data_IF_527017550024
#
_entry.id   IF_527017550024
#
_cell.length_a   1.000
_cell.length_b   1.000
_cell.length_c   1.000
_cell.angle_alpha   90.00
_cell.angle_beta   90.00
_cell.angle_gamma   90.00
#
_symmetry.space_group_name_H-M   'P 1'
#
loop_
_entity.id
_entity.type
_entity.pdbx_description
1 polymer ?
#
# COMPACT_ATOMS: atom_id res chain seq x y z
N UNK A 1 17.95 -30.63 39.82
CA UNK A 1 17.44 -29.95 39.53
C UNK A 1 17.47 -28.76 38.46
N UNK A 2 17.31 -28.31 37.84
CA UNK A 2 17.32 -26.60 37.03
C UNK A 2 15.75 -27.22 36.35
N UNK A 3 15.23 -25.86 37.06
CA UNK A 3 14.25 -25.18 36.38
C UNK A 3 14.22 -24.81 35.01
N UNK A 4 13.73 -25.59 33.78
CA UNK A 4 12.93 -24.89 32.45
C UNK A 4 11.46 -24.22 32.48
N UNK A 5 11.90 -22.47 31.86
CA UNK A 5 11.19 -21.94 32.03
C UNK A 5 10.16 -22.03 30.60
N UNK A 6 8.78 -21.91 30.63
CA UNK A 6 8.11 -21.80 29.58
C UNK A 6 8.14 -20.99 29.09
N UNK A 7 9.01 -20.41 27.54
CA UNK A 7 9.06 -19.03 27.18
C UNK A 7 8.34 -19.45 25.78
N UNK A 8 7.24 -19.54 25.41
CA UNK A 8 5.95 -19.40 24.60
C UNK A 8 6.62 -18.73 22.90
N UNK A 9 7.12 -19.32 22.55
CA UNK A 9 7.68 -18.88 20.98
C UNK A 9 6.50 -19.43 19.76
N UNK A 10 5.47 -18.34 19.67
CA UNK A 10 4.37 -18.10 18.43
C UNK A 10 5.50 -18.41 17.25
N UNK A 11 5.11 -19.61 16.57
CA UNK A 11 5.54 -19.97 15.12
C UNK A 11 4.76 -18.97 13.95
N UNK A 12 5.00 -18.69 13.41
CA UNK A 12 3.70 -18.49 11.82
C UNK A 12 4.17 -19.49 11.21
N UNK A 13 3.77 -20.57 11.71
CA UNK A 13 2.84 -21.94 10.93
C UNK A 13 1.58 -21.65 11.23
N UNK A 14 0.81 -21.76 10.07
CA UNK A 14 -1.07 -22.12 10.44
C UNK A 14 -1.11 -23.61 10.16
N UNK A 15 -1.59 -23.47 11.61
CA UNK A 15 -2.77 -24.37 12.52
C UNK A 15 -2.24 -23.76 13.76
N UNK A 16 -3.98 -22.77 13.88
CA UNK A 16 -4.95 -22.62 14.67
C UNK A 16 -5.61 -23.61 14.68
N UNK A 17 -5.05 -25.25 15.36
CA UNK A 17 -5.75 -26.28 15.69
C UNK A 17 -6.87 -25.66 16.94
N UNK A 18 -7.88 -25.49 16.51
CA UNK A 18 -8.97 -25.55 17.52
C UNK A 18 -8.98 -27.40 18.44
N UNK A 19 -8.23 -27.13 19.76
CA UNK A 19 -8.35 -27.53 20.88
C UNK A 19 -7.81 -27.04 22.23
N UNK A 20 -8.94 -26.38 22.56
CA UNK A 20 -9.00 -26.39 24.54
C UNK A 20 -10.76 -27.09 24.70
N UNK A 21 -10.81 -28.15 24.91
CA UNK A 21 -11.59 -28.75 25.91
C UNK A 21 -11.53 -28.26 26.77
N UNK A 22 -12.10 -27.88 27.23
CA UNK A 22 -12.33 -26.85 28.63
C UNK A 22 -13.77 -26.01 29.02
N UNK A 23 -14.95 -26.89 29.85
CA UNK A 23 -15.66 -25.98 30.45
C UNK A 23 -16.85 -24.84 29.86
N UNK A 24 -17.87 -26.07 29.27
CA UNK A 24 -18.85 -24.73 28.97
C UNK A 24 -19.45 -24.10 30.50
N UNK A 25 -20.06 -22.72 30.02
CA UNK A 25 -20.10 -21.94 31.29
C UNK A 25 -21.05 -21.25 29.56
N UNK A 26 -22.46 -21.53 30.03
CA UNK A 26 -23.59 -21.05 28.88
C UNK A 26 -24.05 -19.38 29.46
N UNK A 27 -23.52 -18.46 29.14
CA UNK A 27 -24.15 -17.29 28.52
C UNK A 27 -22.77 -15.89 27.63
N UNK A 28 -21.62 -16.65 27.45
CA UNK A 28 -20.68 -15.76 26.93
C UNK A 28 -21.21 -15.59 25.20
N UNK A 29 -21.73 -14.84 24.33
CA UNK A 29 -22.09 -14.54 23.16
C UNK A 29 -20.69 -14.99 22.57
N UNK A 30 -20.06 -15.63 21.57
CA UNK A 30 -18.76 -15.78 21.22
C UNK A 30 -18.52 -15.49 19.72
N UNK A 31 -18.76 -14.22 19.50
CA UNK A 31 -18.54 -13.68 18.00
C UNK A 31 -17.25 -13.92 18.11
N UNK A 32 -17.22 -14.93 16.42
CA UNK A 32 -15.90 -15.42 15.22
C UNK A 32 -15.37 -14.07 15.24
N UNK A 33 -13.83 -13.67 14.92
CA UNK A 33 -13.26 -12.48 15.31
C UNK A 33 -13.18 -12.25 13.50
N UNK A 34 -13.80 -12.70 12.46
CA UNK A 34 -13.54 -12.53 11.45
C UNK A 34 -14.80 -12.05 10.97
N UNK A 35 -16.17 -12.51 11.73
CA UNK A 35 -17.67 -11.66 11.90
C UNK A 35 -17.29 -10.25 12.58
N UNK A 36 -16.48 -9.87 12.89
CA UNK A 36 -16.04 -8.55 13.85
C UNK A 36 -15.92 -7.64 12.91
N UNK A 37 -14.37 -8.18 12.29
CA UNK A 37 -13.62 -7.99 11.10
C UNK A 37 -14.25 -7.26 10.01
N UNK A 38 -15.02 -8.36 9.55
CA UNK A 38 -15.72 -8.42 8.57
C UNK A 38 -17.05 -6.99 8.57
N UNK A 39 -17.82 -6.81 9.75
CA UNK A 39 -18.33 -5.42 10.16
C UNK A 39 -17.64 -4.57 9.86
N UNK A 40 -16.66 -4.29 10.65
CA UNK A 40 -15.93 -3.13 10.43
C UNK A 40 -15.51 -2.86 8.66
N UNK A 41 -15.30 -4.00 8.44
CA UNK A 41 -15.02 -3.59 6.50
C UNK A 41 -16.35 -3.10 5.94
N UNK A 42 -17.72 -3.64 6.57
CA UNK A 42 -18.67 -3.22 5.83
C UNK A 42 -18.78 -1.55 6.26
N UNK A 43 -18.30 -1.12 7.47
CA UNK A 43 -18.43 0.30 8.11
C UNK A 43 -17.20 0.99 7.52
N UNK A 44 -16.53 0.85 6.70
CA UNK A 44 -14.96 1.29 6.27
C UNK A 44 -15.81 1.63 4.81
N UNK A 45 -16.62 0.99 4.36
CA UNK A 45 -16.99 1.20 2.41
C UNK A 45 -17.44 2.20 2.11
N UNK A 46 -18.15 3.16 3.44
CA UNK A 46 -18.68 4.71 3.01
C UNK A 46 -17.36 5.61 2.53
N UNK A 47 -16.46 5.03 3.74
CA UNK A 47 -15.28 5.77 3.84
C UNK A 47 -14.56 5.34 2.37
N UNK A 48 -14.18 4.78 1.77
CA UNK A 48 -13.65 3.72 0.87
C UNK A 48 -14.46 5.02 -0.47
N UNK A 49 -15.68 4.89 -0.34
CA UNK A 49 -16.53 6.04 -1.54
C UNK A 49 -16.20 6.98 -1.28
N UNK A 50 -16.23 7.75 -0.40
CA UNK A 50 -16.07 8.91 -0.15
C UNK A 50 -14.52 9.55 -0.82
N UNK A 51 -13.91 8.75 0.06
CA UNK A 51 -12.00 9.20 -0.38
C UNK A 51 -11.88 8.63 -1.99
N UNK A 52 -12.98 7.95 -2.50
CA UNK A 52 -12.74 7.74 -4.40
C UNK A 52 -13.22 9.09 -4.69
N UNK A 53 -14.47 9.58 -4.18
CA UNK A 53 -14.93 10.58 -5.50
C UNK A 53 -13.97 11.88 -4.85
N UNK A 54 -13.84 12.14 -3.37
CA UNK A 54 -12.68 12.98 -2.97
C UNK A 54 -11.15 13.00 -3.83
N UNK A 55 -10.68 12.07 -4.45
CA UNK A 55 -9.47 11.92 -5.26
C UNK A 55 -9.92 11.75 -6.54
N UNK A 56 -11.54 11.38 -7.00
CA UNK A 56 -11.20 12.19 -8.67
C UNK A 56 -11.73 12.90 -8.74
N UNK A 57 -12.22 13.90 -7.79
CA UNK A 57 -12.48 15.30 -7.94
C UNK A 57 -11.29 16.24 -8.13
N UNK A 58 -9.96 16.04 -6.89
CA UNK A 58 -8.62 16.54 -6.96
C UNK A 58 -8.04 16.04 -8.25
N UNK A 59 -8.00 14.83 -8.91
CA UNK A 59 -7.15 14.12 -9.47
C UNK A 59 -7.66 15.14 -10.95
N UNK A 60 -9.05 14.85 -11.02
CA UNK A 60 -9.78 16.21 -12.60
C UNK A 60 -9.30 17.70 -12.41
N UNK A 61 -9.18 18.42 -11.42
CA UNK A 61 -9.25 19.42 -10.90
C UNK A 61 -7.69 19.77 -11.55
N UNK A 62 -6.80 19.04 -10.89
CA UNK A 62 -5.15 18.80 -11.31
C UNK A 62 -5.13 18.38 -12.69
N UNK A 63 -5.55 17.84 -13.65
CA UNK A 63 -5.49 17.27 -14.98
C UNK A 63 -5.79 18.37 -16.10
N UNK A 64 -7.29 18.79 -15.61
CA UNK A 64 -7.81 20.15 -16.49
C UNK A 64 -6.92 20.96 -16.17
N UNK A 65 -6.65 21.56 -15.07
CA UNK A 65 -5.70 22.96 -14.91
C UNK A 65 -4.18 23.00 -15.52
N UNK A 66 -3.47 21.89 -15.00
CA UNK A 66 -2.16 21.74 -15.90
C UNK A 66 -2.44 20.68 -16.77
N UNK A 67 -0.97 21.17 -17.67
CA UNK A 67 -0.70 20.62 -18.76
C UNK A 67 0.08 19.57 -18.55
N UNK A 68 -0.45 18.22 -17.55
CA UNK A 68 0.22 17.04 -17.20
C UNK A 68 0.56 16.06 -18.19
N UNK A 69 -0.30 15.91 -18.80
CA UNK A 69 -0.08 15.24 -20.16
C UNK A 69 0.61 15.53 -21.00
N UNK A 70 1.74 17.05 -21.19
CA UNK A 70 2.41 17.06 -21.74
C UNK A 70 3.82 17.14 -20.95
N UNK A 71 4.10 17.25 -20.34
CA UNK A 71 4.91 17.67 -19.24
C UNK A 71 6.12 16.52 -18.75
N UNK A 72 7.42 16.48 -19.11
CA UNK A 72 8.67 15.67 -18.90
C UNK A 72 8.78 14.57 -17.50
N UNK A 73 8.06 15.08 -16.55
CA UNK A 73 8.02 14.38 -15.22
C UNK A 73 6.88 12.95 -16.14
N UNK A 74 5.89 13.46 -16.39
CA UNK A 74 4.60 12.15 -16.37
C UNK A 74 5.35 11.56 -17.50
N UNK A 75 6.00 11.57 -19.03
CA UNK A 75 6.25 10.85 -19.50
C UNK A 75 7.43 9.66 -19.01
N UNK A 76 8.50 10.74 -18.64
CA UNK A 76 9.46 9.76 -17.75
C UNK A 76 8.61 8.00 -16.75
N UNK A 77 8.23 8.81 -16.22
CA UNK A 77 7.44 8.32 -15.29
C UNK A 77 6.38 7.08 -15.90
N UNK A 78 5.49 7.11 -17.02
CA UNK A 78 4.50 6.43 -18.02
C UNK A 78 5.80 5.26 -18.50
N UNK A 79 7.46 5.98 -19.14
CA UNK A 79 8.17 5.03 -19.09
C UNK A 79 7.99 3.90 -18.89
N UNK A 80 8.84 4.43 -17.36
CA UNK A 80 9.00 3.48 -16.52
C UNK A 80 7.82 2.53 -16.13
N UNK A 81 6.60 2.76 -16.08
CA UNK A 81 5.43 2.01 -16.20
C UNK A 81 5.45 1.30 -17.53
N UNK A 82 5.90 1.42 -18.35
CA UNK A 82 5.55 0.69 -19.85
C UNK A 82 6.68 -0.20 -19.34
N UNK A 83 8.21 0.21 -19.53
CA UNK A 83 9.26 -0.94 -18.95
C UNK A 83 9.26 -1.90 -18.15
N UNK A 84 8.25 -1.66 -17.31
CA UNK A 84 8.05 -2.40 -16.03
C UNK A 84 6.88 -3.80 -16.69
N UNK A 85 5.92 -2.76 -17.46
CA UNK A 85 4.89 -4.16 -17.36
C UNK A 85 4.92 -4.80 -18.99
N UNK A 86 5.52 -4.48 -19.84
CA UNK A 86 7.00 -5.15 -20.83
C UNK A 86 7.97 -6.36 -20.33
N UNK A 87 8.80 -5.95 -19.25
CA UNK A 87 9.47 -7.09 -18.04
C UNK A 87 8.51 -8.06 -17.54
N UNK A 88 7.61 -7.60 -17.17
CA UNK A 88 6.54 -8.51 -15.76
C UNK A 88 5.51 -9.78 -16.72
N UNK A 89 4.73 -9.15 -17.91
CA UNK A 89 4.27 -10.29 -18.86
C UNK A 89 5.62 -10.87 -19.88
N UNK A 90 6.94 -10.16 -20.47
CA UNK A 90 7.47 -10.75 -21.11
C UNK A 90 8.60 -11.50 -20.61
N UNK A 91 9.22 -11.16 -19.85
CA UNK A 91 10.54 -12.25 -18.73
C UNK A 91 9.85 -12.79 -17.33
N UNK A 92 10.85 -13.63 -16.97
CA UNK A 92 10.69 -14.71 -15.72
C UNK A 92 9.92 -13.49 -14.48
N UNK A 93 9.53 -13.82 -13.83
CA UNK A 93 9.07 -12.68 -12.36
C UNK A 93 10.37 -13.22 -11.31
N UNK A 94 10.70 -11.45 -11.29
CA UNK A 94 12.05 -11.38 -10.16
C UNK A 94 11.27 -11.55 -8.45
N UNK A 95 10.87 -13.09 -8.72
CA UNK A 95 10.04 -13.45 -7.82
C UNK A 95 11.03 -13.57 -6.09
N UNK A 96 12.39 -12.99 -6.65
CA UNK A 96 13.20 -13.42 -5.17
C UNK A 96 12.98 -11.71 -4.42
N UNK A 97 13.55 -10.76 -5.33
CA UNK A 97 13.01 -9.61 -4.99
C UNK A 97 12.02 -8.99 -4.52
N UNK A 98 10.85 -9.95 -5.33
CA UNK A 98 9.37 -9.24 -4.69
C UNK A 98 9.26 -9.68 -3.33
N UNK A 99 9.79 -11.17 -3.22
CA UNK A 99 9.71 -11.67 -1.68
C UNK A 99 10.45 -10.82 -0.53
N UNK A 100 11.59 -10.41 -1.27
CA UNK A 100 12.83 -9.92 -0.24
C UNK A 100 12.17 -8.71 0.29
N UNK A 101 11.31 -7.97 -0.44
CA UNK A 101 10.65 -6.73 -0.62
C UNK A 101 9.75 -6.75 0.84
N UNK A 102 8.84 -7.38 0.43
CA UNK A 102 7.74 -8.60 1.54
C UNK A 102 7.94 -8.53 2.84
N UNK A 103 8.93 -9.12 2.91
CA UNK A 103 9.54 -9.57 4.18
C UNK A 103 10.30 -8.23 5.20
N UNK A 104 10.79 -7.46 3.97
CA UNK A 104 11.70 -6.68 4.94
C UNK A 104 10.33 -5.26 5.14
N UNK A 105 9.76 -5.34 4.32
CA UNK A 105 8.64 -4.45 4.66
C UNK A 105 8.04 -4.52 6.24
N UNK A 106 7.59 -6.53 6.38
CA UNK A 106 6.98 -6.83 7.75
C UNK A 106 7.98 -6.40 8.70
N UNK A 107 9.26 -6.67 8.74
CA UNK A 107 10.61 -6.69 9.44
C UNK A 107 10.20 -4.96 10.15
N UNK A 108 10.09 -4.55 9.11
CA UNK A 108 10.52 -2.64 9.32
C UNK A 108 9.07 -2.80 10.44
N UNK A 109 7.82 -2.73 9.90
CA UNK A 109 6.84 -2.52 10.95
C UNK A 109 6.74 -3.21 11.82
N UNK A 110 7.29 -4.78 12.57
CA UNK A 110 7.86 -5.18 13.74
C UNK A 110 8.16 -4.06 14.33
N UNK A 111 9.23 -3.91 13.51
CA UNK A 111 10.38 -2.80 14.17
C UNK A 111 10.07 -1.95 14.87
N UNK A 112 8.65 -0.87 14.33
CA UNK A 112 8.43 0.34 14.28
C UNK A 112 7.10 0.17 15.28
N UNK A 113 6.71 -0.80 15.01
CA UNK A 113 5.26 -1.20 16.42
C UNK A 113 6.32 -2.17 18.10
N UNK A 114 7.40 -1.74 18.15
CA UNK A 114 8.50 -2.25 19.01
C UNK A 114 8.81 -3.47 19.53
N UNK A 115 8.25 -4.37 18.33
CA UNK A 115 8.52 -5.63 17.95
C UNK A 115 9.31 -5.92 18.14
N UNK A 116 10.16 -7.51 17.83
CA UNK A 116 11.78 -8.17 18.05
C UNK A 116 10.95 -9.54 16.82
N UNK A 117 12.32 -9.09 15.91
CA UNK A 117 12.95 -10.41 14.99
C UNK A 117 14.02 -11.12 15.54
N UNK A 118 13.55 -12.74 15.69
CA UNK A 118 13.87 -13.49 15.64
C UNK A 118 14.60 -14.57 14.74
N UNK A 119 14.21 -14.62 13.74
CA UNK A 119 14.31 -14.99 12.48
C UNK A 119 14.11 -14.47 11.45
N UNK A 120 15.01 -14.26 10.10
CA UNK A 120 14.67 -13.64 8.84
C UNK A 120 14.60 -14.78 7.15
N UNK A 121 14.33 -14.92 6.91
CA UNK A 121 14.23 -15.72 5.67
C UNK A 121 13.75 -15.54 4.97
N UNK A 122 14.70 -15.13 3.57
CA UNK A 122 14.02 -15.11 1.90
C UNK A 122 14.65 -15.91 0.56
N UNK A 123 13.61 -16.44 0.09
CA UNK A 123 13.64 -17.07 -1.20
C UNK A 123 12.79 -17.29 -2.28
N UNK A 124 13.06 -17.27 -3.46
CA UNK A 124 12.49 -17.04 -4.56
C UNK A 124 11.29 -17.84 -4.19
N UNK A 125 10.62 -19.25 -3.57
CA UNK A 125 9.37 -19.74 -3.28
C UNK A 125 8.59 -19.18 -2.32
N UNK A 126 9.26 -18.79 -1.48
CA UNK A 126 8.71 -17.48 -0.54
C UNK A 126 9.93 -17.01 0.75
N UNK A 127 9.16 -16.45 1.49
CA UNK A 127 9.74 -16.12 3.03
C UNK A 127 9.29 -16.24 4.52
N UNK A 128 10.03 -15.38 5.21
CA UNK A 128 8.98 -15.22 6.47
C UNK A 128 9.84 -14.65 7.55
N UNK A 129 9.60 -14.30 8.39
CA UNK A 129 9.85 -13.43 9.73
C UNK A 129 9.13 -14.13 10.49
N UNK A 130 10.16 -14.52 11.83
CA UNK A 130 9.42 -14.84 12.84
C UNK A 130 10.03 -13.43 14.03
N UNK A 131 8.70 -13.42 14.56
CA UNK A 131 8.12 -12.19 15.31
C UNK A 131 7.62 -13.01 16.85
N UNK A 132 7.84 -11.85 17.84
CA UNK A 132 6.91 -11.42 18.83
C UNK A 132 5.83 -10.90 18.84
N UNK A 133 5.66 -10.17 18.06
CA UNK A 133 4.50 -8.97 17.75
C UNK A 133 3.80 -9.07 16.64
N UNK A 134 2.25 -8.97 16.42
CA UNK A 134 1.68 -9.04 15.10
C UNK A 134 0.41 -8.36 15.06
N UNK A 135 -0.17 -7.93 14.01
CA UNK A 135 -1.35 -6.63 13.65
C UNK A 135 -1.53 -6.54 12.80
N UNK A 136 -2.48 -5.85 12.53
CA UNK A 136 -2.87 -5.72 10.75
C UNK A 136 -2.42 -4.90 10.21
N UNK A 137 -1.47 -3.77 10.77
CA UNK A 137 -0.61 -3.17 9.86
C UNK A 137 0.88 -3.83 9.66
N UNK A 138 1.34 -4.93 10.66
CA UNK A 138 2.07 -5.20 10.20
C UNK A 138 2.23 -6.53 9.66
N UNK A 139 1.38 -7.28 9.01
CA UNK A 139 0.62 -8.15 8.38
C UNK A 139 0.29 -7.86 6.92
N UNK A 140 -0.44 -6.58 6.61
CA UNK A 140 -1.29 -5.68 5.63
C UNK A 140 -0.12 -5.03 5.49
N UNK A 141 1.22 -4.52 5.82
CA UNK A 141 2.13 -3.69 5.39
C UNK A 141 2.84 -3.75 3.93
N UNK A 142 2.97 -4.93 3.65
CA UNK A 142 3.66 -5.44 2.26
C UNK A 142 2.82 -5.11 1.29
N UNK A 143 0.97 -4.90 1.20
CA UNK A 143 0.27 -4.44 0.52
C UNK A 143 0.12 -3.18 0.22
N UNK A 144 0.39 -2.28 0.89
CA UNK A 144 0.22 -0.58 0.91
C UNK A 144 1.53 -0.15 0.73
N UNK A 145 2.69 -0.60 1.28
CA UNK A 145 4.61 0.11 1.24
C UNK A 145 5.10 -0.07 -0.30
N UNK A 146 4.75 0.69 -0.92
CA UNK A 146 5.89 0.44 -2.07
C UNK A 146 6.77 0.25 -1.74
N UNK A 147 7.76 -0.92 -1.07
CA UNK A 147 8.65 -0.31 -0.67
C UNK A 147 10.17 -0.09 -1.54
N UNK A 148 9.98 -0.58 -2.79
CA UNK A 148 11.52 -0.11 -3.63
C UNK A 148 11.42 1.02 -4.12
N UNK A 149 9.69 2.29 -4.22
CA UNK A 149 9.63 3.25 -3.98
C UNK A 149 9.99 4.32 -3.45
N UNK A 150 9.61 3.66 -2.02
CA UNK A 150 10.59 4.19 -0.67
C UNK A 150 11.54 4.68 -0.80
N UNK A 151 12.52 3.14 -1.00
CA UNK A 151 14.32 3.49 -1.28
C UNK A 151 14.80 4.51 -2.62
N UNK A 152 13.58 4.22 -3.81
CA UNK A 152 14.20 5.06 -4.67
C UNK A 152 14.21 6.88 -4.40
N UNK A 153 12.77 6.89 -3.58
CA UNK A 153 12.59 8.18 -3.17
C UNK A 153 13.90 8.63 -1.83
N UNK A 154 14.05 7.91 -1.03
CA UNK A 154 15.21 8.02 0.22
C UNK A 154 16.66 8.26 -0.52
N UNK A 155 17.25 6.94 -1.80
CA UNK A 155 18.24 7.45 -2.35
C UNK A 155 18.25 8.99 -3.07
N UNK A 156 17.44 9.26 -4.23
CA UNK A 156 16.99 10.56 -4.45
C UNK A 156 17.04 12.01 -3.77
N UNK A 157 16.41 11.46 -2.45
CA UNK A 157 16.16 12.49 -1.27
C UNK A 157 17.78 12.99 -1.00
N UNK A 158 18.50 11.84 -0.63
CA UNK A 158 19.62 12.04 -0.10
C UNK A 158 20.54 12.55 -0.93
N UNK A 159 20.51 12.27 -2.60
CA UNK A 159 21.67 12.61 -3.34
C UNK A 159 20.97 14.06 -3.73
N UNK A 160 19.88 14.51 -3.84
CA UNK A 160 19.10 15.80 -3.98
C UNK A 160 20.00 17.01 -2.92
N UNK A 161 20.32 16.83 -1.50
CA UNK A 161 20.95 17.47 -0.69
C UNK A 161 22.51 17.74 -0.97
N UNK A 162 22.94 17.18 -1.35
CA UNK A 162 24.55 17.05 -2.15
C UNK A 162 24.40 17.34 -4.01
N UNK A 163 23.46 17.30 -4.58
CA UNK A 163 23.27 17.84 -5.97
C UNK A 163 21.72 18.29 -6.16
N UNK A 164 21.91 19.52 -7.38
CA UNK A 164 20.52 19.57 -7.71
C UNK A 164 19.84 18.74 -8.98
N UNK A 165 19.35 17.76 -8.51
CA UNK A 165 17.94 16.82 -9.40
C UNK A 165 18.23 17.53 -10.48
N UNK A 166 17.30 18.19 -11.27
CA UNK A 166 16.39 19.18 -11.50
C UNK A 166 17.62 19.86 -12.61
N UNK A 167 18.86 19.71 -12.70
CA UNK A 167 19.46 20.57 -13.42
C UNK A 167 19.47 19.84 -14.76
N UNK A 168 19.63 20.27 -16.04
CA UNK A 168 19.14 19.84 -17.04
C UNK A 168 20.91 20.41 -17.67
N UNK A 169 21.79 18.84 -18.07
CA UNK A 169 22.81 19.27 -18.63
C UNK A 169 22.86 19.12 -20.45
N UNK A 170 22.85 19.85 -21.23
CA UNK A 170 22.28 19.71 -22.82
C UNK A 170 23.90 18.69 -22.70
N UNK A 171 23.45 18.29 -24.11
CA UNK A 171 24.20 17.75 -25.25
C UNK A 171 25.26 16.78 -24.28
N UNK A 172 24.68 15.96 -23.01
CA UNK A 172 25.29 15.03 -22.20
C UNK A 172 25.62 13.79 -22.73
N UNK A 173 23.98 13.47 -23.63
CA UNK A 173 23.73 12.27 -24.30
C UNK A 173 24.15 11.97 -25.54
N UNK A 174 24.18 10.66 -26.42
CA UNK A 174 24.36 10.60 -27.94
C UNK A 174 25.52 11.82 -28.41
N UNK A 175 26.51 11.73 -28.22
CA UNK A 175 27.45 12.26 -28.65
C UNK A 175 27.21 14.08 -29.44
N UNK A 176 26.42 14.24 -27.85
CA UNK A 176 26.16 15.59 -27.58
C UNK A 176 24.80 16.15 -28.33
N UNK A 177 24.17 14.91 -29.20
CA UNK A 177 22.66 15.41 -30.01
C UNK A 177 21.73 15.58 -28.58
N UNK A 178 21.50 15.25 -27.30
CA UNK A 178 20.73 15.03 -26.51
C UNK A 178 21.51 15.36 -25.57
N UNK A 179 20.23 16.12 -24.24
CA UNK A 179 20.66 16.51 -23.09
C UNK A 179 20.10 15.58 -22.11
N UNK A 180 19.96 15.67 -20.72
CA UNK A 180 19.80 14.68 -19.50
C UNK A 180 19.13 15.34 -18.34
N UNK A 181 18.64 14.97 -17.74
CA UNK A 181 18.45 15.42 -16.34
C UNK A 181 18.33 14.22 -15.64
N UNK A 182 18.96 14.34 -13.93
CA UNK A 182 18.51 13.58 -12.79
C UNK A 182 16.94 12.91 -12.81
N UNK A 183 16.09 13.90 -12.80
CA UNK A 183 14.56 14.17 -12.62
C UNK A 183 14.21 12.80 -13.01
N UNK A 184 14.35 12.99 -14.65
CA UNK A 184 14.29 12.06 -15.55
C UNK A 184 14.32 10.61 -14.90
N UNK A 185 15.18 10.56 -14.73
CA UNK A 185 15.71 8.91 -14.11
C UNK A 185 14.68 8.77 -13.23
N UNK A 186 14.83 9.44 -12.02
CA UNK A 186 14.01 9.48 -10.78
C UNK A 186 12.36 9.53 -11.34
N UNK A 187 11.70 10.23 -11.97
CA UNK A 187 10.42 9.62 -12.27
C UNK A 187 10.03 8.43 -13.26
N UNK A 188 11.47 7.68 -14.02
CA UNK A 188 11.04 6.54 -14.51
C UNK A 188 11.47 5.53 -13.60
N UNK A 189 12.58 5.78 -12.43
CA UNK A 189 12.49 4.96 -11.57
C UNK A 189 11.42 4.62 -10.35
N UNK A 190 10.48 5.54 -9.94
CA UNK A 190 9.43 5.72 -9.21
C UNK A 190 8.43 4.93 -10.24
N UNK A 191 8.16 5.26 -11.41
CA UNK A 191 6.75 4.28 -12.64
C UNK A 191 7.60 3.09 -12.83
N UNK A 192 8.56 2.56 -12.48
CA UNK A 192 9.15 1.08 -12.36
C UNK A 192 8.96 0.49 -11.05
N UNK A 193 8.96 1.12 -10.12
CA UNK A 193 9.06 0.19 -8.62
C UNK A 193 7.48 0.39 -8.25
N UNK A 194 6.62 1.61 -9.04
CA UNK A 194 5.25 1.38 -8.03
C UNK A 194 4.86 0.27 -9.44
N UNK A 195 4.56 -0.06 -10.61
CA UNK A 195 4.31 -0.70 -11.43
C UNK A 195 4.45 -2.02 -10.67
N UNK A 196 6.01 -2.23 -9.92
CA UNK A 196 6.44 -3.44 -9.12
C UNK A 196 5.39 -3.34 -8.49
N UNK A 197 5.09 -2.79 -7.10
CA UNK A 197 4.35 -2.66 -6.37
C UNK A 197 3.26 -2.99 -6.59
N UNK A 198 2.44 -2.63 -7.75
CA UNK A 198 0.77 -2.89 -7.63
C UNK A 198 0.97 -4.01 -8.75
N UNK A 199 1.41 -4.33 -9.75
CA UNK A 199 1.42 -5.83 -10.47
C UNK A 199 1.68 -6.79 -8.92
N UNK A 200 2.92 -6.84 -8.26
CA UNK A 200 2.96 -7.63 -7.42
C UNK A 200 1.91 -8.27 -6.37
N UNK A 201 1.67 -6.64 -5.78
CA UNK A 201 0.09 -6.65 -4.56
C UNK A 201 -1.38 -7.35 -5.45
N UNK A 202 -1.69 -7.28 -6.60
CA UNK A 202 -2.78 -7.41 -7.47
C UNK A 202 -2.95 -9.28 -7.70
N UNK A 203 -1.23 -9.42 -7.72
CA UNK A 203 -1.07 -10.74 -8.64
C UNK A 203 -0.83 -11.46 -7.06
N UNK A 204 -0.30 -11.03 -6.03
CA UNK A 204 -0.57 -12.44 -4.66
C UNK A 204 -1.44 -12.12 -3.86
N UNK A 205 -2.72 -11.21 -3.93
CA UNK A 205 -3.58 -11.07 -3.82
C UNK A 205 -4.59 -12.50 -3.80
N UNK A 206 -4.66 -13.07 -5.49
CA UNK A 206 -5.05 -13.62 -5.71
C UNK A 206 -4.52 -15.20 -5.32
N UNK A 207 -3.44 -14.99 -4.02
CA UNK A 207 -2.27 -16.41 -4.05
C UNK A 207 -2.88 -16.64 -2.70
N UNK A 208 -3.96 -16.57 -2.20
CA UNK A 208 -3.89 -17.31 -0.60
C UNK A 208 -3.35 -16.87 0.30
N UNK A 209 -2.65 -15.69 0.12
CA UNK A 209 -1.68 -15.54 1.18
C UNK A 209 -2.20 -15.60 2.59
N UNK A 210 -1.46 -16.10 3.78
CA UNK A 210 -1.49 -15.81 4.70
C UNK A 210 -1.90 -14.53 5.87
N UNK A 211 -1.13 -13.79 5.20
CA UNK A 211 -1.33 -12.40 5.58
C UNK A 211 -2.66 -11.52 5.61
N UNK A 212 -3.57 -11.37 4.72
CA UNK A 212 -4.58 -11.82 4.29
C UNK A 212 -5.66 -12.33 5.22
N UNK A 213 -5.24 -13.45 5.33
CA UNK A 213 -6.29 -14.35 5.88
C UNK A 213 -6.64 -14.47 7.21
N UNK A 214 -5.43 -14.14 7.92
CA UNK A 214 -5.20 -13.51 9.35
C UNK A 214 -6.12 -12.65 9.92
N UNK A 215 -6.67 -11.28 9.62
CA UNK A 215 -7.06 -10.62 9.62
C UNK A 215 -8.64 -10.72 8.65
N UNK A 216 -8.92 -11.68 8.27
CA UNK A 216 -10.12 -12.19 7.65
C UNK A 216 -10.18 -11.14 5.83
N UNK A 217 -9.75 -12.00 4.85
CA UNK A 217 -9.28 -11.14 3.57
C UNK A 217 -10.58 -10.04 3.01
N UNK A 218 -11.95 -10.01 3.53
CA UNK A 218 -12.46 -8.99 3.07
C UNK A 218 -12.34 -7.47 3.65
N UNK A 219 -11.86 -7.85 5.17
CA UNK A 219 -11.46 -6.67 5.95
C UNK A 219 -10.20 -6.02 5.15
N UNK A 220 -9.06 -7.10 4.94
CA UNK A 220 -7.98 -6.92 4.91
C UNK A 220 -7.70 -5.84 2.95
N UNK A 221 -8.76 -6.49 2.20
CA UNK A 221 -9.00 -6.12 0.90
C UNK A 221 -9.80 -4.23 1.31
N UNK A 222 -10.58 -4.38 1.54
CA UNK A 222 -11.13 -2.86 1.88
C UNK A 222 -9.96 -2.43 2.80
N UNK A 223 -9.24 -2.77 4.01
CA UNK A 223 -8.36 -1.76 4.49
C UNK A 223 -7.08 -1.29 3.70
N UNK A 224 -6.68 -2.51 2.93
CA UNK A 224 -5.60 -1.79 1.76
C UNK A 224 -5.89 -0.81 0.61
N UNK A 225 -7.24 -1.57 0.36
CA UNK A 225 -7.61 0.02 -0.95
C UNK A 225 -7.26 1.35 -0.25
N UNK A 226 -8.41 1.39 0.99
CA UNK A 226 -8.27 2.51 1.68
C UNK A 226 -6.97 3.47 1.81
N UNK A 227 -5.94 2.52 2.53
CA UNK A 227 -4.89 2.90 2.46
C UNK A 227 -3.84 3.60 0.83
N UNK A 228 -4.10 2.44 0.78
CA UNK A 228 -3.40 3.08 -0.86
C UNK A 228 -3.79 4.09 -1.59
N UNK A 229 -5.22 4.01 -1.22
CA UNK A 229 -6.21 5.76 -2.23
C UNK A 229 -5.45 6.63 -1.48
N UNK A 230 -5.30 6.50 -0.23
CA UNK A 230 -5.18 7.91 0.63
C UNK A 230 -3.86 7.81 0.62
N UNK A 231 -2.88 7.17 0.82
CA UNK A 231 -1.67 7.49 -0.09
C UNK A 231 -1.76 8.09 -1.25
N UNK A 232 -2.57 7.62 -2.23
CA UNK A 232 -2.62 8.38 -3.79
C UNK A 232 -3.20 9.74 -3.25
N UNK A 233 -3.94 10.44 -2.60
CA UNK A 233 -4.58 11.71 -2.04
C UNK A 233 -3.53 12.19 -1.89
N UNK A 234 -2.71 11.62 -0.73
CA UNK A 234 -1.75 12.62 -0.44
C UNK A 234 -0.34 12.89 -1.54
N UNK A 235 -0.41 11.60 -2.21
CA UNK A 235 0.65 12.13 -3.36
C UNK A 235 0.57 13.48 -4.46
N UNK A 236 -1.06 13.49 -4.60
CA UNK A 236 -1.49 14.26 -5.48
C UNK A 236 -1.93 15.40 -4.70
N UNK A 237 -1.61 15.81 -3.19
CA UNK A 237 -2.44 17.41 -3.07
C UNK A 237 -0.47 17.59 -2.76
N UNK A 238 0.51 16.90 -2.53
CA UNK A 238 2.17 16.91 -2.52
C UNK A 238 2.80 17.98 -3.50
N UNK A 239 1.73 17.21 -4.98
CA UNK A 239 2.46 17.38 -6.23
C UNK A 239 1.41 18.37 -6.89
N UNK A 240 0.28 18.45 -6.20
CA UNK A 240 -0.84 19.38 -7.64
C UNK A 240 -0.75 20.92 -6.68
N UNK A 241 -0.05 21.61 -7.55
CA UNK A 241 0.14 23.07 -7.02
C UNK A 241 -1.81 24.40 -6.71
N UNK A 242 -2.68 23.27 -7.04
CA UNK A 242 -3.98 22.87 -7.50
C UNK A 242 -4.66 22.37 -6.06
N UNK A 243 -4.58 21.66 -5.51
CA UNK A 243 -4.58 21.09 -4.77
C UNK A 243 -4.35 21.01 -3.27
N UNK A 244 -4.97 22.03 -2.55
CA UNK A 244 -4.19 22.03 -1.29
C UNK A 244 -4.96 21.28 -0.30
N UNK A 245 -4.10 21.25 0.82
CA UNK A 245 -5.03 19.92 2.20
C UNK A 245 -6.37 20.52 2.28
N UNK A 246 -6.35 21.92 2.67
CA UNK A 246 -7.54 22.46 2.83
C UNK A 246 -8.83 22.27 2.06
N UNK A 247 -8.22 22.24 0.79
CA UNK A 247 -9.00 22.16 -0.32
C UNK A 247 -9.95 20.96 -0.27
N UNK A 248 -8.79 19.76 -0.17
CA UNK A 248 -9.07 18.48 -0.55
C UNK A 248 -9.95 17.96 0.43
N UNK A 249 -9.51 18.39 2.20
CA UNK A 249 -10.58 18.21 3.59
C UNK A 249 -11.74 18.51 3.24
N UNK A 250 -11.80 19.43 2.80
CA UNK A 250 -13.35 20.48 2.17
C UNK A 250 -14.15 19.60 1.39
N UNK A 251 -13.29 19.48 0.08
CA UNK A 251 -14.32 18.19 -0.70
C UNK A 251 -14.06 16.78 -0.13
N UNK A 252 -13.82 16.21 0.91
CA UNK A 252 -14.27 14.89 1.72
C UNK A 252 -15.46 15.33 2.62
N UNK A 253 -15.39 16.35 3.13
CA UNK A 253 -16.76 17.14 3.84
C UNK A 253 -17.94 16.97 2.99
N UNK A 254 -17.49 17.97 1.98
CA UNK A 254 -18.97 17.59 1.33
C UNK A 254 -18.92 16.72 0.23
N UNK A 255 -18.45 15.83 0.20
CA UNK A 255 -18.72 14.40 -0.35
C UNK A 255 -19.19 13.37 0.32
N UNK A 256 -18.89 13.80 1.99
CA UNK A 256 -19.34 12.84 3.02
C UNK A 256 -20.75 13.34 3.56
N UNK A 257 -21.08 14.79 3.27
CA UNK A 257 -22.83 15.47 3.41
C UNK A 257 -23.30 14.86 2.02
N UNK A 258 -23.08 14.82 0.77
CA UNK A 258 -23.89 14.34 0.14
C UNK A 258 -24.10 12.87 -0.09
N UNK A 259 -22.98 12.19 0.10
CA UNK A 259 -23.66 10.85 0.54
C UNK A 259 -24.62 10.45 1.40
N UNK A 260 -24.58 11.34 2.62
CA UNK A 260 -25.64 11.48 3.99
C UNK A 260 -27.04 11.67 3.27
N UNK A 261 -26.86 12.58 2.65
CA UNK A 261 -28.23 13.25 2.15
C UNK A 261 -28.97 12.57 1.14
N UNK A 262 -28.03 11.81 -0.02
CA UNK A 262 -28.43 10.71 -0.93
C UNK A 262 -29.08 9.63 -0.25
N UNK A 263 -28.26 8.99 0.94
CA UNK A 263 -29.07 7.65 1.46
C UNK A 263 -29.70 7.91 1.94
N UNK A 264 -30.40 9.33 2.75
CA UNK A 264 -31.42 9.58 3.13
C UNK A 264 -33.01 9.87 2.50
N UNK A 265 -32.38 10.52 1.29
CA UNK A 265 -33.34 10.59 0.20
C UNK A 265 -34.19 9.16 -0.19
N UNK A 266 -33.11 8.28 -0.57
CA UNK A 266 -33.11 6.72 -1.27
C UNK A 266 -33.72 6.27 0.21
N UNK A 267 -33.52 5.70 1.55
CA UNK A 267 -34.24 5.38 2.17
C UNK A 267 -35.73 5.70 2.21
N UNK A 268 -36.08 7.50 2.18
CA UNK A 268 -37.38 7.98 2.24
C UNK A 268 -38.09 7.41 0.77
N UNK A 269 -37.14 6.93 0.09
CA UNK A 269 -38.00 6.23 -1.30
C UNK A 269 -38.64 5.01 -1.47
N UNK A 270 -37.94 4.26 -0.52
CA UNK A 270 -38.39 3.01 0.17
C UNK A 270 -39.62 2.88 0.55
N UNK A 271 -39.74 3.94 1.88
CA UNK A 271 -40.35 3.37 2.98
C UNK A 271 -41.61 4.28 2.26
N UNK A 272 -42.24 4.66 1.32
CA UNK A 272 -43.32 5.13 0.43
C UNK A 272 -43.89 4.55 -0.49
#
# INVERSE_FOLDING_TARGET
MPKQSPNRKSRLNSTTATQRAGTKNPSTLVIPLNWLKSGIAVLLLPFCFVATQSFLSAFSQTSASTMVIGSAPLWFFFIGILLWLISFFGLPRPLFIYVLGHELTHAVFVLLCGGKISEFKVRSAGGHIVTNKNNVMISLSPYFIPFYSVIVVGIFGIAGIFVNLSDYHPNSILWGQAGFSWSWVFYMAIGVTWSFHLTFTGWMITKNQPDLKQNGTFFSLVFIYLINLSILCGFLIIISDEVSLVGFIQSVLDNTSELFRSSTQAWKSIIK
#
